data_IF_877814578094
#
_entry.id   IF_877814578094
#
_cell.length_a   1.000
_cell.length_b   1.000
_cell.length_c   1.000
_cell.angle_alpha   90.00
_cell.angle_beta   90.00
_cell.angle_gamma   90.00
#
_symmetry.space_group_name_H-M   'P 1'
#
loop_
_entity.id
_entity.type
_entity.pdbx_description
1 polymer ?
#
# COMPACT_ATOMS: atom_id res chain seq x y z
N UNK A 1 -7.93 12.10 4.15
CA UNK A 1 -6.81 11.46 4.96
C UNK A 1 -7.35 11.12 6.08
N UNK A 2 -6.00 9.92 6.96
CA UNK A 2 -6.35 9.32 7.92
C UNK A 2 -6.03 10.03 9.45
N UNK A 3 -6.79 9.77 10.26
CA UNK A 3 -6.51 10.41 11.66
C UNK A 3 -5.26 9.84 12.50
N UNK A 4 -4.66 9.98 13.07
CA UNK A 4 -3.63 8.98 13.93
C UNK A 4 -4.01 7.67 14.61
N UNK A 5 -5.18 7.89 15.24
CA UNK A 5 -5.79 7.34 15.51
C UNK A 5 -6.37 5.98 14.66
N UNK A 6 -6.69 6.05 13.43
CA UNK A 6 -6.86 5.63 12.20
C UNK A 6 -5.86 4.79 11.63
N UNK A 7 -4.45 5.50 11.48
CA UNK A 7 -3.27 5.28 11.20
C UNK A 7 -3.27 4.14 12.22
N UNK A 8 -3.23 4.12 13.61
CA UNK A 8 -2.64 3.13 14.29
C UNK A 8 -3.24 1.85 14.35
N UNK A 9 -4.87 1.98 14.11
CA UNK A 9 -5.65 0.92 13.81
C UNK A 9 -5.07 -0.20 12.40
N UNK A 10 -5.27 0.80 11.90
CA UNK A 10 -4.24 0.09 10.08
C UNK A 10 -3.46 -0.60 10.09
N UNK A 11 -2.00 0.30 10.89
CA UNK A 11 -0.81 -0.53 11.67
C UNK A 11 -1.06 -1.85 11.85
N UNK A 12 -2.27 -1.90 12.73
CA UNK A 12 -1.91 -3.13 13.64
C UNK A 12 -2.35 -4.14 13.01
N UNK A 13 -3.64 -3.85 12.00
CA UNK A 13 -4.26 -4.85 11.30
C UNK A 13 -2.67 -5.42 9.89
N UNK A 14 -2.41 -4.71 9.64
CA UNK A 14 -1.53 -4.78 8.78
C UNK A 14 0.19 -5.63 8.91
N UNK A 15 0.12 -5.47 10.63
CA UNK A 15 0.81 -6.77 11.03
C UNK A 15 0.37 -7.82 10.72
N UNK A 16 -0.97 -7.87 10.44
CA UNK A 16 -1.14 -9.35 10.28
C UNK A 16 -0.87 -9.97 8.63
N UNK A 17 -0.86 -8.97 7.65
CA UNK A 17 -1.11 -8.67 6.30
C UNK A 17 -0.17 -9.72 5.86
N UNK A 18 0.29 -10.47 4.53
CA UNK A 18 1.22 -10.80 4.55
C UNK A 18 1.51 -10.06 2.92
N UNK A 19 2.60 -9.86 2.47
CA UNK A 19 3.17 -9.24 1.48
C UNK A 19 3.01 -9.54 0.24
N UNK A 20 2.20 -9.07 -0.90
CA UNK A 20 1.01 -9.29 -1.68
C UNK A 20 1.99 -8.91 -2.78
N UNK A 21 3.27 -7.97 -3.19
CA UNK A 21 3.84 -7.73 -4.31
C UNK A 21 4.83 -7.09 -3.91
N UNK A 22 5.82 -7.32 -5.09
CA UNK A 22 6.83 -6.68 -4.62
C UNK A 22 7.55 -5.44 -5.78
N UNK A 23 8.11 -4.21 -4.99
CA UNK A 23 8.94 -3.35 -6.26
C UNK A 23 10.08 -4.47 -6.49
N UNK A 24 10.61 -3.85 -8.11
CA UNK A 24 12.11 -4.72 -8.44
C UNK A 24 12.03 -3.38 -9.01
N UNK A 25 13.33 -3.99 -9.75
CA UNK A 25 14.05 -2.94 -10.78
C UNK A 25 13.54 -2.46 -11.73
N UNK A 26 12.32 -2.51 -12.13
CA UNK A 26 11.51 -2.04 -13.00
C UNK A 26 10.56 -0.54 -12.04
N UNK A 27 11.19 -0.48 -11.17
CA UNK A 27 10.14 0.42 -10.10
C UNK A 27 8.78 0.58 -10.54
N UNK A 28 7.91 1.72 -10.59
CA UNK A 28 6.69 1.79 -10.62
C UNK A 28 6.26 1.64 -11.79
N UNK A 29 5.58 0.94 -12.36
CA UNK A 29 4.93 0.55 -13.90
C UNK A 29 3.47 0.56 -14.19
N UNK A 30 2.41 1.44 -14.74
CA UNK A 30 1.38 1.28 -15.00
C UNK A 30 0.22 -0.05 -15.09
N UNK A 31 1.06 -1.10 -14.69
CA UNK A 31 0.71 -2.77 -14.80
C UNK A 31 0.53 -2.86 -13.23
N UNK A 32 1.50 -2.33 -12.52
CA UNK A 32 1.59 -2.02 -11.26
C UNK A 32 0.51 -0.99 -10.60
N UNK A 33 0.94 -0.57 -10.92
CA UNK A 33 -0.41 0.71 -10.71
C UNK A 33 -1.92 -0.28 -10.40
N UNK A 34 -2.50 -0.54 -11.89
CA UNK A 34 -3.31 -1.60 -12.16
C UNK A 34 -3.66 -2.62 -10.88
N UNK A 35 -2.59 -3.19 -10.73
CA UNK A 35 -2.82 -4.51 -10.17
C UNK A 35 -3.01 -3.58 -8.57
N UNK A 36 -1.86 -2.71 -8.05
CA UNK A 36 -2.26 -2.32 -6.89
C UNK A 36 -3.62 -1.69 -6.78
N UNK A 37 -4.27 -1.25 -7.50
CA UNK A 37 -5.53 -0.70 -7.70
C UNK A 37 -6.87 -1.72 -7.31
N UNK A 38 -6.57 -2.97 -7.91
CA UNK A 38 -7.06 -3.82 -7.86
C UNK A 38 -7.13 -4.63 -6.50
N UNK A 39 -6.21 -4.82 -5.94
CA UNK A 39 -5.53 -4.91 -4.68
C UNK A 39 -6.53 -4.45 -3.64
N UNK A 40 -6.60 -2.79 -3.70
CA UNK A 40 -6.86 -2.28 -2.71
C UNK A 40 -8.67 -2.24 -3.04
N UNK A 41 -8.96 -2.33 -3.61
CA UNK A 41 -10.86 -2.68 -4.74
C UNK A 41 -10.89 -4.31 -3.90
N UNK A 42 -10.13 -5.33 -3.63
CA UNK A 42 -10.71 -6.22 -3.25
C UNK A 42 -9.87 -6.81 -1.57
N UNK A 43 -9.31 -5.78 -1.00
CA UNK A 43 -8.49 -6.43 0.21
C UNK A 43 -8.59 -4.56 1.31
N UNK A 44 -8.77 -3.43 0.70
CA UNK A 44 -8.88 -2.35 1.28
C UNK A 44 -7.51 -2.16 1.95
N UNK A 45 -6.63 -3.00 2.65
CA UNK A 45 -5.39 -2.66 3.36
C UNK A 45 -4.39 -3.59 2.51
N UNK A 46 -3.29 -3.36 2.43
CA UNK A 46 -2.19 -3.75 1.29
C UNK A 46 -0.66 -3.64 1.22
N UNK A 47 -0.45 -4.86 2.09
CA UNK A 47 1.70 -4.43 2.40
C UNK A 47 2.19 -4.67 0.97
N UNK A 48 2.82 -4.21 0.81
CA UNK A 48 4.20 -4.55 -0.35
C UNK A 48 5.69 -4.11 -0.06
N UNK A 49 6.39 -4.94 -0.60
CA UNK A 49 7.82 -4.73 -0.40
C UNK A 49 8.87 -4.09 -1.47
N UNK A 50 9.65 -3.18 -1.39
CA UNK A 50 10.35 -2.69 -2.08
C UNK A 50 11.91 -3.72 -1.95
N UNK A 51 12.49 -4.05 -3.15
CA UNK A 51 13.65 -4.40 -3.39
C UNK A 51 14.70 -3.37 -3.40
N UNK A 52 16.08 -3.89 -2.53
CA UNK A 52 17.13 -3.53 -2.69
C UNK A 52 17.85 -2.88 -4.13
N UNK A 53 17.33 -3.67 -4.99
CA UNK A 53 17.91 -3.31 -6.46
C UNK A 53 17.04 -2.79 -6.71
N UNK A 54 15.86 -1.99 -6.74
CA UNK A 54 14.48 -1.13 -7.75
C UNK A 54 15.54 0.06 -7.86
N UNK A 55 16.78 0.69 -6.88
CA UNK A 55 17.17 2.13 -7.01
C UNK A 55 15.95 3.07 -6.58
N UNK A 56 15.00 2.77 -5.88
CA UNK A 56 13.70 3.81 -5.92
C UNK A 56 14.31 4.02 -4.21
N UNK A 57 13.69 5.25 -3.58
CA UNK A 57 13.34 5.50 -2.38
C UNK A 57 12.12 5.09 -2.03
N UNK A 58 12.32 3.98 -0.85
CA UNK A 58 10.59 3.71 -0.37
C UNK A 58 9.36 4.14 -0.49
N UNK A 59 10.03 5.46 0.19
CA UNK A 59 8.68 6.57 0.46
C UNK A 59 8.60 7.25 -0.54
N UNK A 60 9.29 7.73 -1.58
CA UNK A 60 8.76 7.84 -3.19
C UNK A 60 8.00 6.90 -3.49
N UNK A 61 8.02 5.91 -3.79
CA UNK A 61 7.33 4.40 -4.30
C UNK A 61 6.04 4.39 -3.43
N UNK A 62 5.98 4.55 -1.81
CA UNK A 62 4.56 4.71 -1.47
C UNK A 62 3.43 5.54 -2.06
N UNK A 63 4.45 6.83 -2.30
CA UNK A 63 4.03 8.39 -2.61
C UNK A 63 2.77 7.90 -3.86
N UNK A 64 3.84 7.73 -4.44
CA UNK A 64 3.90 7.18 -6.02
C UNK A 64 2.56 6.35 -6.41
N UNK A 65 2.29 5.69 -5.76
CA UNK A 65 1.67 4.32 -5.98
C UNK A 65 0.17 5.31 -4.88
N UNK A 66 0.32 5.79 -3.83
CA UNK A 66 -0.97 6.21 -3.38
C UNK A 66 -1.52 7.38 -4.39
N UNK A 67 -1.00 8.47 -4.68
CA UNK A 67 -1.26 8.78 -5.79
C UNK A 67 -2.11 8.20 -7.16
N UNK A 68 -1.10 6.90 -7.42
CA UNK A 68 -2.15 6.74 -8.89
C UNK A 68 -3.04 5.95 -8.59
N UNK A 69 -3.42 5.32 -7.25
CA UNK A 69 -4.71 4.70 -6.85
C UNK A 69 -5.36 5.57 -5.86
N UNK A 70 -5.19 6.40 -5.45
CA UNK A 70 -6.19 7.40 -4.83
C UNK A 70 -6.35 6.93 -3.59
N UNK A 71 -4.72 6.18 -2.77
CA UNK A 71 -4.74 5.44 -1.73
C UNK A 71 -4.22 6.38 -0.60
N UNK A 72 -4.56 6.11 0.62
CA UNK A 72 -3.71 6.57 1.56
C UNK A 72 -1.92 5.85 1.77
N UNK A 73 -1.11 6.43 2.49
CA UNK A 73 0.14 5.60 2.77
C UNK A 73 -0.37 5.81 4.47
N UNK A 74 -0.09 4.28 4.66
CA UNK A 74 -0.79 3.70 6.39
C UNK A 74 0.85 4.29 6.65
N UNK A 75 1.74 3.64 6.19
CA UNK A 75 2.78 3.64 7.22
C UNK A 75 4.49 3.36 6.29
N UNK A 76 5.39 3.30 6.09
CA UNK A 76 6.48 2.83 5.85
C UNK A 76 7.99 1.93 6.80
N UNK A 77 7.26 1.05 6.70
CA UNK A 77 8.54 0.20 7.88
C UNK A 77 9.13 -0.63 7.14
N UNK A 78 10.83 -0.78 7.41
CA UNK A 78 11.79 -1.10 6.92
C UNK A 78 12.15 -1.37 5.28
N UNK A 79 11.65 -2.16 4.88
CA UNK A 79 11.74 -2.55 3.12
C UNK A 79 10.33 -2.63 2.92
N UNK A 80 9.25 -2.26 3.35
CA UNK A 80 8.03 -2.49 3.09
C UNK A 80 6.94 -1.18 3.33
N UNK A 81 6.25 -1.57 2.66
CA UNK A 81 5.13 -0.13 2.83
C UNK A 81 3.52 -0.70 2.85
N UNK A 82 3.08 -0.23 3.70
CA UNK A 82 1.41 -0.68 4.02
C UNK A 82 0.47 0.51 3.29
N UNK A 83 -0.62 0.39 2.28
CA UNK A 83 -1.75 1.58 2.11
C UNK A 83 -3.40 1.13 2.23
N UNK A 84 -3.78 2.06 2.17
CA UNK A 84 -4.59 1.96 2.60
C UNK A 84 -6.21 2.81 1.22
N UNK A 85 -6.97 2.31 1.11
CA UNK A 85 -8.43 2.52 -0.02
C UNK A 85 -9.40 2.15 0.47
N UNK A 86 -10.41 2.67 1.08
CA UNK A 86 -12.22 1.82 1.36
C UNK A 86 -12.82 1.47 -0.18
N UNK A 87 -12.48 0.41 -0.08
CA UNK A 87 -13.10 -0.14 -1.24
C UNK A 87 -14.86 0.43 -2.04
N UNK A 88 -15.23 0.21 -2.69
CA UNK A 88 -16.40 0.83 -2.81
C UNK A 88 -17.52 -0.45 -2.95
N UNK A 89 -16.99 -1.17 -3.68
CA UNK A 89 -17.67 -2.28 -3.33
C UNK A 89 -17.64 -3.73 -3.02
N UNK A 90 -16.38 -3.50 -1.64
CA UNK A 90 -15.80 -4.92 -0.73
C UNK A 90 -15.54 -4.36 0.64
N UNK A 91 -16.56 -3.33 1.06
CA UNK A 91 -15.86 -2.84 2.45
C UNK A 91 -15.67 -3.82 3.50
N UNK A 92 -14.68 -3.91 4.18
CA UNK A 92 -14.10 -4.88 4.86
C UNK A 92 -13.82 -4.11 6.15
N UNK A 93 -13.22 -2.96 6.62
CA UNK A 93 -12.62 -2.46 7.55
C UNK A 93 -13.23 -1.24 7.98
N UNK A 94 -13.58 -1.05 9.25
CA UNK A 94 -14.41 0.26 9.80
C UNK A 94 -13.04 0.88 10.59
N UNK A 95 -13.15 2.08 10.20
CA UNK A 95 -12.60 2.74 11.04
C UNK A 95 -12.92 4.01 11.97
#
# INVERSE_FOLDING_TARGET
>A
MLTSKQRAKLRSLAAHEDVIMQVGKSGVTEAMVQTVGDALEARELIKMRVLENSGEDLRDVAEQLADATGAEVVSVIGKCLILYRESETKKKIEL
#
